data_IF_110794676203
#
_entry.id   IF_110794676203
#
_cell.length_a   1.000
_cell.length_b   1.000
_cell.length_c   1.000
_cell.angle_alpha   90.00
_cell.angle_beta   90.00
_cell.angle_gamma   90.00
#
_symmetry.space_group_name_H-M   'P 1'
#
loop_
_entity.id
_entity.type
_entity.pdbx_description
1 polymer ?
#
# COMPACT_ATOMS: atom_id res chain seq x y z
N UNK A 1 -8.77 -13.20 2.88
CA UNK A 1 -9.34 -14.68 2.42
C UNK A 1 -10.89 -14.29 3.29
N UNK A 2 -10.97 -14.03 4.79
CA UNK A 2 -12.28 -14.28 5.60
C UNK A 2 -12.97 -13.11 5.17
N UNK A 3 -12.60 -11.94 4.17
CA UNK A 3 -13.40 -10.91 3.99
C UNK A 3 -13.53 -10.86 2.01
N UNK A 4 -13.32 -11.89 1.53
CA UNK A 4 -13.10 -11.57 0.15
C UNK A 4 -12.49 -10.88 -0.73
N UNK A 5 -11.46 -9.63 0.18
CA UNK A 5 -10.68 -8.90 -0.64
C UNK A 5 -9.93 -9.41 -1.40
N UNK A 6 -9.76 -9.44 -2.91
CA UNK A 6 -8.76 -9.70 -3.74
C UNK A 6 -7.54 -9.08 -3.33
N UNK A 7 -6.59 -9.62 -3.24
CA UNK A 7 -5.23 -9.73 -2.91
C UNK A 7 -4.63 -11.01 -3.42
N UNK A 8 -3.39 -10.77 -2.70
CA UNK A 8 -2.20 -12.05 -3.13
C UNK A 8 -2.49 -13.39 -2.51
N UNK A 9 -2.48 -14.82 -3.03
CA UNK A 9 -2.68 -15.68 -2.49
C UNK A 9 -1.15 -15.72 -1.44
N UNK A 10 -1.23 -15.73 -0.22
CA UNK A 10 -0.45 -15.85 0.72
C UNK A 10 -0.49 -17.50 1.84
N UNK A 11 0.77 -17.37 2.46
CA UNK A 11 0.36 -18.31 3.38
C UNK A 11 1.42 -17.79 5.10
N UNK A 12 1.12 -17.83 6.11
CA UNK A 12 2.01 -16.95 7.07
C UNK A 12 2.70 -18.54 8.10
N UNK A 13 3.74 -18.55 8.52
CA UNK A 13 4.42 -19.15 9.34
C UNK A 13 5.31 -18.76 10.05
N UNK A 14 4.88 -19.37 11.56
CA UNK A 14 6.28 -19.41 12.65
C UNK A 14 6.98 -20.12 13.22
N UNK A 15 7.31 -20.94 11.76
CA UNK A 15 8.47 -22.15 11.74
C UNK A 15 9.01 -21.69 10.21
N UNK A 16 10.19 -22.11 10.48
CA UNK A 16 11.21 -21.60 9.59
C UNK A 16 11.58 -22.72 8.58
N UNK A 17 11.37 -24.52 8.85
CA UNK A 17 11.51 -25.46 7.87
C UNK A 17 10.15 -25.03 7.49
N UNK A 18 8.99 -25.21 8.34
CA UNK A 18 7.70 -25.24 7.43
C UNK A 18 7.63 -24.21 6.03
N UNK A 19 7.98 -22.66 6.25
CA UNK A 19 8.54 -21.53 5.59
C UNK A 19 9.11 -22.18 4.55
N UNK A 20 10.23 -22.87 4.52
CA UNK A 20 11.37 -23.44 3.42
C UNK A 20 10.98 -24.34 2.35
N UNK A 21 9.69 -25.51 3.46
CA UNK A 21 8.78 -26.87 2.66
C UNK A 21 8.12 -26.41 1.83
N UNK A 22 6.80 -25.27 2.29
CA UNK A 22 6.18 -24.18 1.53
C UNK A 22 6.58 -23.75 0.48
N UNK A 23 7.57 -22.80 0.18
CA UNK A 23 8.45 -22.55 -0.78
C UNK A 23 9.05 -23.13 -1.69
N UNK A 24 9.23 -24.19 -1.23
CA UNK A 24 9.78 -25.21 -1.97
C UNK A 24 8.73 -25.67 -3.42
N UNK A 25 7.60 -25.85 -3.19
CA UNK A 25 6.31 -25.90 -3.69
C UNK A 25 5.79 -24.95 -4.53
N UNK A 26 6.65 -23.45 -4.69
CA UNK A 26 5.52 -21.95 -5.19
C UNK A 26 6.37 -22.30 -6.43
N UNK A 27 5.96 -21.23 -7.47
CA UNK A 27 6.18 -20.66 -8.42
C UNK A 27 7.12 -19.77 -7.92
N UNK A 28 7.97 -19.01 -8.99
CA UNK A 28 8.74 -17.64 -9.03
C UNK A 28 8.04 -16.87 -9.76
N UNK A 29 8.24 -15.36 -10.36
CA UNK A 29 8.94 -14.99 -8.88
C UNK A 29 7.83 -14.92 -7.64
N UNK A 30 8.69 -14.60 -6.21
CA UNK A 30 7.80 -14.89 -5.07
C UNK A 30 8.14 -13.92 -4.21
N UNK A 31 7.25 -13.33 -3.31
CA UNK A 31 7.54 -12.02 -2.04
C UNK A 31 7.26 -12.81 -0.55
N UNK A 32 8.55 -12.59 -0.45
CA UNK A 32 8.69 -12.98 1.25
C UNK A 32 8.66 -11.48 2.26
N UNK A 33 7.58 -11.94 3.33
CA UNK A 33 7.64 -10.41 4.43
C UNK A 33 7.54 -10.88 5.86
N UNK A 34 7.70 -9.82 6.47
CA UNK A 34 8.20 -10.09 7.87
C UNK A 34 7.42 -9.21 8.40
N UNK A 35 6.46 -10.36 8.96
CA UNK A 35 4.82 -9.59 10.04
C UNK A 35 5.11 -9.28 10.99
N UNK A 36 5.67 -7.50 10.53
CA UNK A 36 5.55 -6.95 11.70
C UNK A 36 6.28 -5.74 11.13
N UNK A 37 6.90 -4.58 12.03
CA UNK A 37 7.04 -3.45 12.23
C UNK A 37 8.58 -3.49 11.72
N UNK A 38 8.77 -3.60 10.15
CA UNK A 38 10.12 -3.63 9.49
C UNK A 38 10.43 -2.49 8.65
N UNK A 39 9.77 -1.27 8.84
CA UNK A 39 9.77 -0.18 8.64
C UNK A 39 9.79 0.05 6.80
N UNK A 40 9.35 -0.68 6.14
CA UNK A 40 9.37 -1.12 4.84
C UNK A 40 10.88 -2.09 4.35
N UNK A 41 11.52 -2.24 4.97
CA UNK A 41 12.68 -3.45 4.88
C UNK A 41 12.63 -4.77 4.72
N UNK A 42 11.24 -5.05 5.03
CA UNK A 42 10.69 -6.57 5.71
C UNK A 42 10.40 -7.36 4.78
N UNK A 43 10.64 -6.39 3.22
CA UNK A 43 9.92 -7.04 1.92
C UNK A 43 11.41 -7.18 0.89
N UNK A 44 10.78 -8.64 0.55
CA UNK A 44 11.64 -9.32 -0.40
C UNK A 44 10.92 -10.05 -1.84
N UNK A 45 11.28 -9.17 -3.17
CA UNK A 45 11.26 -9.93 -4.11
C UNK A 45 11.91 -11.04 -4.95
N UNK A 46 11.90 -11.93 -4.81
CA UNK A 46 12.49 -13.69 -5.08
C UNK A 46 12.37 -13.88 -6.44
N UNK A 47 13.35 -13.74 -7.03
CA UNK A 47 13.67 -14.12 -8.44
C UNK A 47 13.96 -15.34 -8.39
N UNK A 48 15.10 -16.20 -7.34
CA UNK A 48 15.49 -17.14 -7.65
C UNK A 48 14.78 -18.24 -6.01
N UNK A 49 14.91 -19.20 -5.63
CA UNK A 49 14.89 -19.87 -4.58
C UNK A 49 15.73 -19.52 -3.14
N UNK A 50 17.26 -19.16 -3.89
CA UNK A 50 18.16 -19.13 -3.14
C UNK A 50 17.69 -17.77 -2.56
N UNK A 51 17.16 -16.73 -3.14
CA UNK A 51 16.91 -15.12 -2.84
C UNK A 51 15.94 -15.72 -1.32
N UNK A 52 14.94 -16.19 -2.05
CA UNK A 52 13.91 -16.65 -1.06
C UNK A 52 14.13 -17.05 -0.14
N UNK A 53 14.91 -18.08 -0.04
CA UNK A 53 15.22 -18.59 1.30
C UNK A 53 16.25 -17.92 1.91
N UNK A 54 17.50 -16.95 1.80
CA UNK A 54 17.75 -16.00 2.34
C UNK A 54 17.13 -15.37 3.22
N UNK A 55 16.01 -14.43 2.46
CA UNK A 55 14.86 -13.50 3.34
C UNK A 55 14.46 -14.11 4.04
N UNK A 56 13.78 -15.32 3.96
CA UNK A 56 13.28 -16.10 5.20
C UNK A 56 14.09 -16.22 6.45
N UNK A 57 15.71 -16.43 6.27
CA UNK A 57 16.66 -16.83 6.95
C UNK A 57 16.53 -15.76 7.62
N UNK A 58 16.92 -14.73 6.84
CA UNK A 58 17.17 -13.32 7.66
C UNK A 58 16.03 -12.82 8.45
N UNK A 59 14.65 -13.07 8.58
CA UNK A 59 13.33 -12.17 9.28
C UNK A 59 13.40 -12.99 10.41
N UNK A 60 14.01 -14.84 10.15
CA UNK A 60 13.95 -15.52 11.39
C UNK A 60 15.34 -15.93 12.09
N UNK A 61 16.70 -15.20 12.02
CA UNK A 61 17.53 -14.61 12.20
C UNK A 61 17.77 -13.40 12.95
N UNK A 62 16.25 -12.73 13.00
CA UNK A 62 15.79 -11.54 13.50
C UNK A 62 16.41 -10.13 12.84
N UNK A 63 16.73 -10.35 11.80
CA UNK A 63 17.57 -8.78 11.00
C UNK A 63 16.38 -7.78 10.96
N UNK A 64 15.24 -7.86 11.28
CA UNK A 64 14.39 -6.68 11.12
C UNK A 64 13.55 -6.83 12.93
N UNK A 65 13.78 -7.62 13.78
CA UNK A 65 13.61 -7.52 14.56
C UNK A 65 12.92 -8.96 15.33
N UNK A 66 12.66 -8.44 16.73
CA UNK A 66 12.28 -9.99 17.33
C UNK A 66 11.44 -11.00 17.26
N UNK A 67 11.31 -11.91 16.76
CA UNK A 67 9.67 -12.97 17.13
C UNK A 67 9.08 -12.33 15.78
N UNK A 68 9.41 -12.30 14.75
CA UNK A 68 8.58 -11.77 13.61
C UNK A 68 8.44 -13.51 12.93
N UNK A 69 6.78 -13.81 12.61
CA UNK A 69 6.63 -14.74 11.56
C UNK A 69 6.93 -14.18 10.03
N UNK A 70 6.88 -15.10 9.09
CA UNK A 70 7.31 -14.48 7.70
C UNK A 70 5.93 -15.15 7.11
N UNK A 71 5.49 -14.29 6.21
CA UNK A 71 4.17 -14.16 5.17
C UNK A 71 5.05 -14.29 3.67
N UNK A 72 4.40 -15.41 3.27
CA UNK A 72 4.84 -15.81 1.52
C UNK A 72 3.91 -15.92 1.06
N UNK A 73 3.77 -14.45 -0.08
CA UNK A 73 3.00 -14.25 -0.76
C UNK A 73 3.15 -14.66 -2.49
N UNK A 74 2.40 -14.63 -3.45
CA UNK A 74 2.31 -15.10 -4.77
C UNK A 74 2.79 -13.23 -5.01
N UNK A 75 3.34 -13.35 -6.49
CA UNK A 75 3.98 -12.59 -7.05
C UNK A 75 2.69 -11.71 -7.95
N UNK A 76 2.58 -10.47 -7.66
CA UNK A 76 1.52 -9.77 -8.43
C UNK A 76 2.22 -9.20 -9.12
N UNK A 77 2.19 -9.93 -10.36
CA UNK A 77 2.19 -8.60 -12.00
C UNK A 77 1.62 -7.66 -12.50
N UNK A 78 1.86 -6.06 -12.54
CA UNK A 78 1.07 -5.35 -13.19
C UNK A 78 1.65 -3.41 -12.79
N UNK A 79 1.14 -2.75 -13.01
CA UNK A 79 1.52 -1.39 -12.64
C UNK A 79 0.73 -1.43 -11.07
N UNK A 80 1.97 -0.60 -10.36
CA UNK A 80 1.40 0.20 -8.78
C UNK A 80 0.57 1.05 -8.80
N UNK A 81 -0.28 1.39 -7.95
CA UNK A 81 -1.05 2.27 -8.14
C UNK A 81 -1.57 2.62 -6.43
N UNK A 82 -1.85 4.41 -5.78
CA UNK A 82 -2.07 4.40 -4.70
C UNK A 82 -3.58 5.12 -4.66
N UNK A 83 -3.87 4.40 -3.74
CA UNK A 83 -5.54 5.07 -4.20
C UNK A 83 -6.01 5.77 -2.52
N UNK A 84 -6.86 6.43 -2.27
CA UNK A 84 -6.76 7.22 -0.91
C UNK A 84 -8.29 7.34 -0.77
N UNK A 85 -8.67 7.32 0.43
CA UNK A 85 -9.98 7.56 1.17
C UNK A 85 -9.67 8.16 2.39
N UNK A 86 -10.27 9.35 2.45
CA UNK A 86 -10.87 9.48 3.73
C UNK A 86 -12.03 8.73 4.80
N UNK A 87 -12.10 7.98 5.95
CA UNK A 87 -13.13 7.57 6.26
C UNK A 87 -13.49 8.34 7.99
N UNK A 88 -14.89 8.29 8.30
CA UNK A 88 -15.28 8.63 9.19
C UNK A 88 -15.83 7.28 10.32
N UNK A 89 -15.38 6.47 10.16
CA UNK A 89 -16.20 5.21 10.80
C UNK A 89 -16.98 4.17 10.19
N UNK A 90 -18.24 4.99 8.74
CA UNK A 90 -19.49 4.58 8.45
C UNK A 90 -19.13 4.73 6.95
N UNK A 91 -18.87 5.77 6.77
CA UNK A 91 -18.75 6.43 5.36
C UNK A 91 -17.70 6.62 4.84
N UNK A 92 -16.57 7.07 3.62
CA UNK A 92 -15.82 7.51 3.16
C UNK A 92 -16.01 8.26 1.73
N UNK A 93 -14.78 9.08 1.99
CA UNK A 93 -14.80 10.00 0.55
C UNK A 93 -13.43 9.39 -0.03
N UNK A 94 -13.39 9.95 -1.28
CA UNK A 94 -12.14 9.37 -2.01
C UNK A 94 -11.64 11.03 -2.12
N UNK A 95 -10.27 10.41 -1.77
CA UNK A 95 -8.89 11.58 -1.55
C UNK A 95 -8.33 11.25 -3.72
N UNK A 96 -9.23 10.67 -4.26
CA UNK A 96 -8.02 10.69 -5.44
C UNK A 96 -7.21 8.97 -5.90
N UNK A 97 -6.52 8.81 -6.63
CA UNK A 97 -5.28 8.21 -6.62
C UNK A 97 -4.10 8.99 -7.50
N UNK A 98 -3.11 8.17 -6.24
CA UNK A 98 -1.65 8.81 -7.31
C UNK A 98 -0.83 7.85 -8.07
N UNK A 99 0.27 7.49 -8.28
CA UNK A 99 1.49 6.87 -8.92
C UNK A 99 2.78 7.50 -8.49
N UNK A 100 3.37 6.85 -7.26
CA UNK A 100 4.35 6.90 -7.28
C UNK A 100 5.52 6.13 -7.68
N UNK A 101 6.66 6.79 -7.16
CA UNK A 101 7.96 5.72 -8.06
C UNK A 101 9.14 5.43 -7.09
N UNK A 102 9.02 4.54 -6.63
CA UNK A 102 10.10 3.82 -5.79
C UNK A 102 10.95 3.49 -5.86
N UNK A 103 11.60 2.93 -7.21
CA UNK A 103 12.77 2.16 -7.61
C UNK A 103 13.88 3.31 -8.04
N UNK A 104 14.64 3.12 -7.24
CA UNK A 104 16.09 4.27 -8.11
C UNK A 104 16.21 4.41 -9.45
N UNK A 105 16.32 3.30 -9.88
CA UNK A 105 16.84 3.67 -11.01
C UNK A 105 15.80 3.74 -12.43
N UNK A 106 16.22 4.01 -13.55
CA UNK A 106 15.64 4.80 -14.50
C UNK A 106 14.24 3.34 -15.25
N UNK A 107 13.46 3.09 -15.72
CA UNK A 107 12.36 2.37 -15.92
C UNK A 107 11.95 1.51 -14.62
N UNK A 108 11.76 2.16 -13.59
CA UNK A 108 11.78 0.85 -12.63
C UNK A 108 12.51 0.13 -12.32
N UNK A 109 13.47 0.12 -12.30
CA UNK A 109 15.12 -1.21 -11.56
C UNK A 109 15.61 -0.13 -9.99
N UNK A 110 16.11 -1.71 -9.49
CA UNK A 110 17.04 -1.32 -8.37
C UNK A 110 16.25 -1.58 -7.35
N UNK A 111 16.92 -1.05 -6.31
CA UNK A 111 16.23 -1.14 -4.76
C UNK A 111 14.76 0.19 -4.83
N UNK A 112 14.13 -0.67 -3.72
CA UNK A 112 12.99 0.45 -3.73
C UNK A 112 14.17 1.79 -2.58
N UNK A 113 13.19 2.50 -2.60
CA UNK A 113 13.60 4.15 -1.98
C UNK A 113 12.36 4.62 -0.83
N UNK A 114 12.21 5.33 -0.29
CA UNK A 114 11.30 6.04 0.84
C UNK A 114 10.26 6.96 -0.62
N UNK A 115 10.35 6.81 -1.95
CA UNK A 115 9.69 7.34 -3.05
C UNK A 115 10.57 8.31 -3.90
N UNK A 116 10.80 8.54 -4.74
CA UNK A 116 11.43 9.39 -5.95
C UNK A 116 10.49 10.23 -6.00
N UNK A 117 9.18 10.37 -6.52
CA UNK A 117 8.52 11.19 -6.79
C UNK A 117 7.14 10.44 -6.79
N UNK A 118 6.24 11.19 -7.11
CA UNK A 118 4.69 10.71 -7.79
C UNK A 118 4.02 11.51 -8.66
N UNK A 119 3.06 11.55 -8.89
CA UNK A 119 2.05 12.47 -10.23
C UNK A 119 0.64 11.72 -9.63
N UNK A 120 -0.33 12.73 -9.90
CA UNK A 120 -1.95 12.52 -9.50
C UNK A 120 -2.45 13.13 -10.57
N UNK A 121 -3.47 12.63 -11.48
CA UNK A 121 -3.97 11.44 -11.06
C UNK A 121 -3.46 10.15 -11.63
N UNK A 122 -3.22 8.99 -11.35
CA UNK A 122 -2.41 7.38 -12.13
C UNK A 122 -3.55 7.47 -13.22
N UNK A 123 -2.65 7.26 -14.28
CA UNK A 123 -3.30 7.11 -15.76
C UNK A 123 -4.32 5.67 -15.53
N UNK A 124 -3.68 5.03 -15.11
CA UNK A 124 -3.88 3.12 -14.81
C UNK A 124 -4.93 3.28 -13.89
N UNK A 125 -5.55 4.45 -12.89
CA UNK A 125 -6.33 4.26 -12.22
C UNK A 125 -8.08 4.88 -13.07
N UNK A 126 -8.31 3.79 -13.73
CA UNK A 126 -9.42 4.36 -14.38
C UNK A 126 -10.89 4.85 -13.14
N UNK A 127 -12.27 5.19 -14.20
CA UNK A 127 -13.12 5.09 -13.53
C UNK A 127 -13.45 3.52 -12.78
N UNK A 128 -13.30 2.73 -13.99
CA UNK A 128 -14.19 1.35 -13.76
C UNK A 128 -13.42 0.64 -12.44
N UNK A 129 -11.95 0.69 -13.16
CA UNK A 129 -11.23 0.54 -11.51
C UNK A 129 -11.57 1.04 -10.08
N UNK A 130 -12.03 2.30 -9.80
CA UNK A 130 -12.10 2.99 -8.54
C UNK A 130 -13.79 2.36 -8.60
N UNK A 131 -14.62 2.38 -9.02
CA UNK A 131 -15.55 1.38 -9.07
C UNK A 131 -15.57 -0.30 -8.32
N UNK A 132 -14.46 -0.53 -8.99
CA UNK A 132 -14.02 -1.98 -8.19
C UNK A 132 -13.69 -2.06 -6.99
N UNK A 133 -12.37 -1.32 -6.76
CA UNK A 133 -11.97 -0.90 -5.64
C UNK A 133 -13.10 -0.51 -4.14
N UNK A 134 -13.31 0.71 -4.66
CA UNK A 134 -14.60 1.04 -3.50
C UNK A 134 -15.60 -0.36 -3.47
N UNK A 135 -16.02 -1.01 -4.07
CA UNK A 135 -16.76 -1.76 -3.93
C UNK A 135 -15.84 -3.47 -3.43
N UNK A 136 -15.01 -3.98 -3.91
CA UNK A 136 -14.46 -5.26 -3.58
C UNK A 136 -13.13 -5.18 -2.19
N UNK A 137 -12.69 -3.81 -2.29
CA UNK A 137 -11.51 -3.72 -1.93
C UNK A 137 -11.98 -2.95 0.09
N UNK A 138 -12.08 -1.14 -0.12
CA UNK A 138 -12.48 -0.54 0.87
C UNK A 138 -13.58 -0.92 1.35
N UNK A 139 -14.46 -0.73 0.81
CA UNK A 139 -16.13 -0.80 1.21
C UNK A 139 -16.52 -2.73 2.08
N UNK A 140 -15.49 -3.68 2.01
CA UNK A 140 -15.16 -4.64 3.08
C UNK A 140 -14.40 -4.35 3.90
N UNK A 141 -13.64 -3.92 3.97
CA UNK A 141 -12.16 -3.56 4.61
C UNK A 141 -13.16 -2.82 5.98
N UNK A 142 -14.02 -1.71 5.61
CA UNK A 142 -14.61 -0.59 6.50
C UNK A 142 -15.70 -1.14 7.50
N UNK A 143 -16.40 -2.37 6.78
CA UNK A 143 -17.41 -3.35 7.06
C UNK A 143 -16.91 -4.06 8.30
N UNK A 144 -15.61 -4.57 7.42
CA UNK A 144 -14.70 -5.91 8.34
C UNK A 144 -14.49 -5.24 9.86
N UNK A 145 -13.96 -4.12 9.95
CA UNK A 145 -13.32 -2.96 10.92
C UNK A 145 -14.71 -3.00 11.60
N UNK A 146 -15.38 -2.46 11.01
CA UNK A 146 -16.54 -2.20 11.61
C UNK A 146 -17.15 -3.49 12.75
N UNK A 147 -17.59 -4.69 11.89
CA UNK A 147 -17.91 -5.63 12.94
C UNK A 147 -16.93 -6.12 13.77
N UNK A 148 -15.92 -5.98 13.59
CA UNK A 148 -14.53 -6.44 14.55
C UNK A 148 -15.01 -4.96 15.66
N UNK A 149 -15.59 -4.63 15.87
CA UNK A 149 -15.36 -3.48 16.70
C UNK A 149 -14.65 -1.94 17.11
N UNK A 150 -13.93 -2.28 15.75
CA UNK A 150 -12.90 -1.41 15.34
C UNK A 150 -13.11 -0.01 14.01
N UNK A 151 -14.21 0.62 14.30
CA UNK A 151 -14.41 1.38 13.21
C UNK A 151 -13.66 1.95 12.41
N UNK A 152 -13.03 2.55 11.47
CA UNK A 152 -11.79 2.70 10.92
C UNK A 152 -12.10 4.64 10.54
N UNK A 153 -11.42 5.47 11.42
CA UNK A 153 -11.43 7.04 10.99
C UNK A 153 -10.48 7.43 10.79
N UNK A 154 -9.73 7.94 9.21
CA UNK A 154 -8.61 8.94 9.56
C UNK A 154 -8.37 8.59 7.71
N UNK A 155 -7.32 8.74 7.50
CA UNK A 155 -6.99 8.49 5.95
C UNK A 155 -6.42 7.16 5.87
N UNK A 156 -6.79 6.39 4.86
CA UNK A 156 -6.76 4.98 4.50
C UNK A 156 -6.07 4.56 3.04
N UNK A 157 -5.11 4.49 2.94
CA UNK A 157 -3.81 4.38 1.73
C UNK A 157 -4.36 2.61 1.07
N UNK A 158 -4.49 2.71 0.22
CA UNK A 158 -4.46 1.56 -0.47
C UNK A 158 -3.83 1.32 -1.43
N UNK A 159 -2.52 0.04 -1.40
CA UNK A 159 -1.80 -0.22 -2.54
C UNK A 159 -2.50 -1.29 -3.36
N UNK A 160 -2.16 -0.68 -4.86
CA UNK A 160 -2.71 -1.69 -5.81
C UNK A 160 -1.94 -1.83 -6.38
N UNK A 161 -1.60 -3.20 -6.81
CA UNK A 161 -1.37 -4.00 -8.17
C UNK A 161 -2.61 -4.08 -9.25
N UNK A 162 -2.34 -3.07 -10.37
CA UNK A 162 -3.50 -3.29 -11.68
C UNK A 162 -3.21 -3.73 -12.85
N UNK A 163 -3.72 -5.12 -13.29
CA UNK A 163 -3.20 -5.39 -14.30
C UNK A 163 -4.83 -6.14 -14.85
N UNK A 164 -4.84 -5.49 -16.45
CA UNK A 164 -5.65 -6.52 -17.18
C UNK A 164 -7.22 -5.51 -16.92
N UNK A 165 -6.72 -4.07 -15.98
CA UNK A 165 -8.19 -3.70 -16.21
C UNK A 165 -8.67 -4.38 -14.82
N UNK A 166 -7.91 -4.83 -13.85
CA UNK A 166 -8.27 -5.07 -12.82
C UNK A 166 -7.31 -5.00 -11.28
N UNK A 167 -7.91 -4.34 -10.21
CA UNK A 167 -6.84 -3.62 -9.06
C UNK A 167 -6.88 -5.44 -8.28
N UNK A 168 -5.69 -5.53 -7.57
CA UNK A 168 -5.76 -6.12 -6.34
C UNK A 168 -5.04 -5.35 -4.96
N UNK A 169 -4.82 -5.78 -4.15
CA UNK A 169 -4.72 -5.01 -2.54
C UNK A 169 -3.11 -5.82 -2.45
N UNK A 170 -2.07 -4.86 -2.52
CA UNK A 170 -0.74 -5.21 -2.47
C UNK A 170 -1.15 -4.60 -0.70
N UNK A 171 -1.01 -3.79 0.30
CA UNK A 171 -1.42 -3.35 1.75
C UNK A 171 -2.02 -2.62 1.47
N UNK A 172 -2.45 -2.09 2.80
CA UNK A 172 -2.79 -0.71 3.90
C UNK A 172 -1.88 -0.26 4.44
N UNK A 173 -1.86 1.58 4.35
CA UNK A 173 -1.54 2.26 5.06
C UNK A 173 -2.27 3.25 5.81
N UNK A 174 -2.30 3.25 6.95
CA UNK A 174 -3.27 4.40 7.85
C UNK A 174 -2.60 5.64 8.04
N UNK A 175 -2.34 6.00 6.73
CA UNK A 175 -2.05 7.53 6.71
C UNK A 175 -1.90 8.02 5.38
N UNK A 176 -1.76 9.11 5.04
CA UNK A 176 -1.18 9.54 3.87
C UNK A 176 0.03 9.25 2.92
N UNK A 177 0.42 9.22 2.12
CA UNK A 177 1.47 8.50 1.40
C UNK A 177 2.57 9.77 1.27
N UNK A 178 4.03 9.78 1.22
CA UNK A 178 4.99 10.80 0.87
C UNK A 178 5.89 9.63 -0.26
N UNK A 179 5.72 10.56 -1.49
CA UNK A 179 5.40 12.21 -1.88
C UNK A 179 4.08 11.93 -2.59
N UNK A 180 3.32 11.03 -2.28
CA UNK A 180 1.77 10.90 -3.00
C UNK A 180 0.79 12.31 -2.40
N UNK A 181 1.06 12.18 -0.71
CA UNK A 181 0.33 13.39 -0.54
C UNK A 181 0.40 14.66 -1.18
N UNK A 182 1.66 15.27 -1.38
CA UNK A 182 2.06 16.38 -1.93
C UNK A 182 1.38 16.71 -3.43
N UNK A 183 1.29 15.82 -4.29
CA UNK A 183 0.58 15.66 -5.48
C UNK A 183 -1.10 15.70 -5.11
N UNK A 184 -1.53 14.95 -4.37
CA UNK A 184 -2.94 14.77 -3.90
C UNK A 184 -3.73 16.69 -3.49
N UNK A 185 -2.82 16.75 -2.54
CA UNK A 185 -3.01 18.31 -2.11
C UNK A 185 -2.83 19.59 -2.99
N UNK A 186 -2.23 19.41 -3.98
CA UNK A 186 -1.89 20.38 -4.81
C UNK A 186 -2.99 20.80 -6.17
N UNK A 187 -4.05 19.42 -6.16
CA UNK A 187 -5.32 19.21 -7.05
C UNK A 187 -6.64 19.31 -5.91
N UNK A 188 -6.64 19.00 -4.55
CA UNK A 188 -7.67 19.47 -3.69
C UNK A 188 -8.21 21.03 -3.97
N UNK A 189 -9.04 21.48 -4.20
CA UNK A 189 -9.92 22.50 -4.41
C UNK A 189 -10.75 22.92 -2.58
N UNK A 190 -10.78 21.36 -2.24
CA UNK A 190 -11.39 22.01 -0.67
C UNK A 190 -10.67 22.18 0.29
N UNK A 191 -10.61 22.71 1.76
CA UNK A 191 -10.59 22.89 2.97
C UNK A 191 -10.02 21.63 3.37
N UNK A 192 -8.85 21.08 3.79
CA UNK A 192 -8.20 19.78 4.24
C UNK A 192 -9.01 20.28 5.85
N UNK A 193 -8.64 20.83 6.17
CA UNK A 193 -8.71 20.97 8.01
C UNK A 193 -10.71 21.00 8.22
N UNK A 194 -11.35 21.60 6.88
CA UNK A 194 -12.62 21.10 6.90
C UNK A 194 -12.66 19.87 6.68
N UNK A 195 -12.26 19.25 5.84
CA UNK A 195 -12.54 17.12 5.69
C UNK A 195 -12.21 16.94 6.76
N UNK A 196 -11.18 17.24 6.95
CA UNK A 196 -10.76 16.37 9.13
C UNK A 196 -11.51 16.69 9.74
N UNK A 197 -12.07 17.91 10.08
CA UNK A 197 -13.30 17.96 11.06
C UNK A 197 -14.18 17.00 10.72
N UNK A 198 -15.11 17.55 9.11
CA UNK A 198 -16.09 15.92 8.63
C UNK A 198 -15.94 14.92 9.47
N UNK A 199 -14.34 14.33 9.26
CA UNK A 199 -14.59 13.05 9.19
C UNK A 199 -14.62 12.69 10.56
N UNK A 200 -13.82 13.38 11.96
CA UNK A 200 -13.94 13.40 13.11
C UNK A 200 -15.19 13.22 13.01
N UNK A 201 -16.22 14.16 12.94
CA UNK A 201 -17.64 14.35 13.42
C UNK A 201 -18.86 13.06 12.49
N UNK A 202 -18.18 12.56 11.75
CA UNK A 202 -19.05 11.08 11.33
C UNK A 202 -19.90 11.88 9.92
N UNK A 203 -19.73 13.31 9.38
CA UNK A 203 -20.53 13.47 8.46
C UNK A 203 -20.13 13.73 7.20
N UNK A 204 -19.13 12.84 7.10
CA UNK A 204 -18.71 12.52 5.43
C UNK A 204 -19.69 12.12 4.30
N UNK A 205 -20.57 11.48 4.54
CA UNK A 205 -21.80 11.24 3.18
C UNK A 205 -22.44 12.59 3.26
N UNK A 206 -21.83 14.04 3.73
CA UNK A 206 -22.38 15.07 3.03
C UNK A 206 -21.78 15.71 2.08
N UNK A 207 -20.17 15.37 2.31
CA UNK A 207 -18.92 15.67 2.14
C UNK A 207 -18.76 15.86 0.74
N UNK A 208 -18.68 16.81 -0.36
CA UNK A 208 -18.31 16.24 -1.39
C UNK A 208 -16.49 17.13 -1.92
N UNK A 209 -15.72 16.32 -2.72
CA UNK A 209 -14.35 17.00 -3.13
C UNK A 209 -15.14 17.14 -4.32
N UNK A 210 -13.93 18.22 -4.67
CA UNK A 210 -14.04 18.67 -5.61
C UNK A 210 -11.78 18.91 -5.92
N UNK A 211 -11.58 18.79 -7.28
CA UNK A 211 -10.36 18.39 -7.45
C UNK A 211 -10.17 19.51 -8.72
N UNK A 212 -8.48 19.79 -9.09
CA UNK A 212 -8.44 20.85 -10.37
C UNK A 212 -8.38 19.61 -11.59
N UNK A 213 -8.57 20.04 -12.84
CA UNK A 213 -8.92 18.89 -13.88
C UNK A 213 -7.16 19.03 -14.38
N UNK A 214 -5.91 19.57 -13.85
CA UNK A 214 -4.86 19.49 -14.39
C UNK A 214 -3.74 18.43 -13.19
N UNK A 215 -3.08 17.93 -14.15
CA UNK A 215 -2.39 16.89 -13.17
C UNK A 215 -1.14 17.74 -12.74
N UNK A 216 -0.83 16.85 -11.72
CA UNK A 216 0.45 17.25 -10.14
C UNK A 216 1.57 16.26 -10.43
N UNK A 217 2.53 16.64 -10.49
CA UNK A 217 3.83 15.68 -10.18
C UNK A 217 4.39 16.25 -9.29
N UNK A 218 5.34 15.55 -8.41
CA UNK A 218 6.22 16.03 -7.33
C UNK A 218 7.34 15.64 -7.73
N UNK A 219 8.74 16.04 -7.47
CA UNK A 219 9.84 15.42 -7.21
C UNK A 219 10.82 15.56 -6.18
N UNK A 220 11.40 14.27 -5.31
CA UNK A 220 11.74 14.77 -4.26
C UNK A 220 13.48 14.90 -4.25
N UNK A 221 13.80 15.72 -3.59
CA UNK A 221 15.02 16.94 -3.73
C UNK A 221 15.88 17.37 -2.41
N UNK A 222 16.84 17.23 -2.08
CA UNK A 222 16.99 17.48 -1.00
C UNK A 222 18.67 17.43 -0.69
N UNK A 223 19.63 17.93 -0.47
CA UNK A 223 20.79 18.37 0.09
C UNK A 223 21.56 17.51 1.47
N UNK A 224 20.72 17.19 1.83
CA UNK A 224 21.27 16.34 2.82
C UNK A 224 20.24 14.61 2.92
N UNK A 225 21.02 13.62 3.71
CA UNK A 225 19.89 12.47 3.99
C UNK A 225 18.70 12.68 5.07
N UNK A 226 17.46 12.63 4.36
CA UNK A 226 16.49 12.67 5.42
C UNK A 226 16.53 11.54 6.29
N UNK A 227 15.96 12.16 7.92
CA UNK A 227 16.14 11.21 9.45
C UNK A 227 15.62 9.73 9.02
N UNK A 228 14.67 9.19 8.11
CA UNK A 228 14.33 8.23 7.90
C UNK A 228 15.12 7.33 7.21
N UNK A 229 16.13 8.10 6.15
CA UNK A 229 16.71 7.56 5.21
C UNK A 229 18.50 6.89 6.01
N UNK A 230 18.34 8.08 7.16
CA UNK A 230 19.70 7.53 7.89
C UNK A 230 20.11 6.53 9.08
N UNK A 231 18.44 6.10 9.25
CA UNK A 231 18.25 5.29 9.69
C UNK A 231 18.38 3.63 9.37
N UNK A 232 19.60 3.09 8.80
CA UNK A 232 19.92 2.02 8.56
C UNK A 232 20.23 1.22 10.41
#
# INVERSE_FOLDING_TARGET
KQNRIPTADYARFDNKEEAINYLNAQPLPIVIKADGLAAGKGVTVADTKKMAEQAINDIFDEKFGANMDVVIEEFMDGEEASYFVCCDGEDFVSLESAQDHKRIGENDTGPNTGGMGAYSPAPIFTPKIKEQVDREIITPTLKALKKNGHPYKGILYAGLMIKDGYARLVEYNIRFGDPECQVLMLRMKNDLIKLILNCLEGSLSKTKLEWEDDNSATAVSYTHLRAHETRT
#
